data_IF_604234897648
#
_entry.id   IF_604234897648
#
_cell.length_a   1.000
_cell.length_b   1.000
_cell.length_c   1.000
_cell.angle_alpha   90.00
_cell.angle_beta   90.00
_cell.angle_gamma   90.00
#
_symmetry.space_group_name_H-M   'P 1'
#
loop_
_entity.id
_entity.type
_entity.pdbx_description
1 polymer ?
#
# COMPACT_ATOMS: atom_id res chain seq x y z
N UNK A 1 -18.07 -0.63 -11.78
CA UNK A 1 -17.44 -0.19 -10.52
C UNK A 1 -17.05 1.06 -10.75
N UNK A 2 -16.36 1.75 -12.26
CA UNK A 2 -15.71 3.50 -12.47
C UNK A 2 -17.17 3.86 -12.53
N UNK A 3 -18.46 3.52 -13.05
CA UNK A 3 -19.48 4.32 -13.40
C UNK A 3 -19.94 5.07 -12.39
N UNK A 4 -20.18 4.70 -11.25
CA UNK A 4 -20.73 5.37 -9.94
C UNK A 4 -19.99 6.53 -10.28
N UNK A 5 -18.57 6.37 -9.61
CA UNK A 5 -17.37 7.68 -9.51
C UNK A 5 -17.55 8.60 -10.66
N UNK A 6 -17.98 8.07 -12.16
CA UNK A 6 -18.44 9.43 -13.00
C UNK A 6 -20.11 9.89 -12.80
N UNK A 7 -20.78 9.09 -12.43
CA UNK A 7 -21.95 9.80 -12.13
C UNK A 7 -21.91 10.81 -11.00
N UNK A 8 -21.49 10.71 -9.71
CA UNK A 8 -21.36 11.73 -8.76
C UNK A 8 -20.92 12.86 -9.11
N UNK A 9 -21.77 14.07 -8.77
CA UNK A 9 -21.24 15.44 -9.00
C UNK A 9 -19.66 15.72 -8.15
N UNK A 10 -19.74 15.21 -7.75
CA UNK A 10 -18.09 15.43 -6.47
C UNK A 10 -17.72 14.25 -6.58
N UNK A 11 -16.35 14.25 -6.97
CA UNK A 11 -15.36 13.20 -6.66
C UNK A 11 -14.12 13.76 -5.90
N UNK A 12 -14.02 12.98 -4.47
CA UNK A 12 -12.91 12.93 -3.70
C UNK A 12 -11.60 12.41 -4.36
N UNK A 13 -10.42 12.95 -4.60
CA UNK A 13 -9.45 11.79 -4.87
C UNK A 13 -8.36 12.81 -3.57
N UNK A 14 -7.87 11.29 -3.21
CA UNK A 14 -6.89 11.49 -2.17
C UNK A 14 -5.48 11.03 -1.75
N UNK A 15 -4.60 11.30 -2.10
CA UNK A 15 -3.30 10.26 -1.74
C UNK A 15 -3.09 9.54 -0.65
N UNK A 16 -3.18 8.12 -0.36
CA UNK A 16 -3.29 7.37 0.05
C UNK A 16 -2.22 6.44 0.78
N UNK A 17 -0.87 7.55 0.12
CA UNK A 17 0.41 6.83 0.28
C UNK A 17 0.61 6.53 1.55
N UNK A 18 0.39 7.10 3.14
CA UNK A 18 0.44 6.71 4.15
C UNK A 18 -0.21 5.71 4.70
N UNK A 19 -1.77 5.28 3.62
CA UNK A 19 -1.93 4.10 3.83
C UNK A 19 -1.16 2.46 3.88
N UNK A 20 -0.50 2.71 2.74
CA UNK A 20 0.43 1.85 2.62
C UNK A 20 1.80 1.60 3.75
N UNK A 21 2.14 2.18 4.71
CA UNK A 21 2.97 2.54 5.68
C UNK A 21 2.67 1.63 6.68
N UNK A 22 0.97 1.40 6.76
CA UNK A 22 0.14 0.85 8.16
C UNK A 22 0.34 -0.73 7.31
N UNK A 23 0.21 -1.14 6.25
CA UNK A 23 0.43 -2.77 6.26
C UNK A 23 1.94 -3.58 6.20
N UNK A 24 1.53 -4.24 7.42
CA UNK A 24 2.97 -5.06 7.79
C UNK A 24 3.01 -6.00 6.49
N UNK A 25 4.03 -6.28 6.65
CA UNK A 25 4.84 -7.75 5.52
C UNK A 25 5.04 -8.57 6.85
N UNK A 26 4.57 -9.95 6.03
CA UNK A 26 4.96 -11.30 7.16
C UNK A 26 6.36 -11.26 6.96
N UNK A 27 7.12 -12.23 7.85
CA UNK A 27 8.55 -11.83 7.84
C UNK A 27 8.98 -13.06 6.64
N UNK A 28 8.02 -13.89 6.30
CA UNK A 28 8.16 -14.27 4.88
C UNK A 28 7.90 -13.72 3.04
N UNK A 29 7.21 -12.81 3.53
CA UNK A 29 6.88 -12.11 2.11
C UNK A 29 7.94 -11.14 1.95
N UNK A 30 9.49 -10.94 3.17
CA UNK A 30 9.90 -9.82 3.21
C UNK A 30 11.20 -9.70 2.55
N UNK A 31 11.40 -11.15 2.09
CA UNK A 31 12.63 -11.03 0.83
C UNK A 31 11.99 -10.37 -0.45
N UNK A 32 11.25 -10.69 -0.64
CA UNK A 32 10.76 -10.08 -2.35
C UNK A 32 10.92 -8.57 -2.30
N UNK A 33 11.38 -7.84 -1.07
CA UNK A 33 10.72 -6.57 -1.18
C UNK A 33 12.47 -6.08 0.04
N UNK A 34 13.25 -7.01 -0.57
CA UNK A 34 14.74 -6.46 -0.90
C UNK A 34 15.26 -5.65 -1.62
N UNK A 35 16.51 -4.94 -0.72
CA UNK A 35 17.08 -4.02 -1.97
C UNK A 35 18.53 -3.87 -1.19
N UNK A 36 19.75 -3.29 -2.32
CA UNK A 36 20.63 -3.26 -1.97
C UNK A 36 20.86 -1.88 -2.14
N UNK A 37 21.95 -1.54 -1.04
CA UNK A 37 22.17 -0.01 -0.79
C UNK A 37 23.77 0.49 -0.81
N UNK A 38 24.10 1.32 -1.74
CA UNK A 38 25.90 1.56 -1.55
C UNK A 38 26.25 1.79 -0.41
N UNK A 39 27.46 0.96 0.12
CA UNK A 39 28.41 1.65 1.27
C UNK A 39 29.09 2.95 0.83
N UNK A 40 28.60 4.25 1.17
CA UNK A 40 29.51 5.54 1.35
C UNK A 40 30.68 5.72 2.02
N UNK A 41 31.52 4.35 2.56
CA UNK A 41 32.55 4.99 3.36
C UNK A 41 33.89 5.43 2.59
N UNK A 42 34.45 6.57 3.09
CA UNK A 42 35.16 7.52 2.26
C UNK A 42 36.63 7.05 2.13
N UNK A 43 36.99 5.66 2.90
CA UNK A 43 38.12 5.02 1.97
C UNK A 43 37.53 3.66 1.60
N UNK A 44 37.27 3.44 0.02
CA UNK A 44 37.06 3.04 -0.75
C UNK A 44 38.39 1.92 -1.05
N UNK A 45 38.24 0.78 -0.19
CA UNK A 45 38.91 -0.47 -0.53
C UNK A 45 38.09 -1.01 -1.40
N UNK A 46 37.23 -1.61 -1.66
CA UNK A 46 36.18 -2.20 -2.70
C UNK A 46 34.91 -1.07 -3.05
N UNK A 47 34.70 -1.13 -4.20
CA UNK A 47 33.83 -0.37 -5.06
C UNK A 47 32.51 -0.66 -5.23
N UNK A 48 32.50 -2.38 -4.74
CA UNK A 48 31.58 -2.86 -4.78
C UNK A 48 30.69 -3.30 -3.69
N UNK A 49 30.54 -3.06 -2.45
CA UNK A 49 30.45 -3.33 -1.13
C UNK A 49 28.81 -3.13 -1.01
N UNK A 50 27.91 -3.25 -0.97
CA UNK A 50 26.75 -2.97 -0.99
C UNK A 50 25.98 -3.67 0.83
N UNK A 51 25.16 -3.07 1.00
CA UNK A 51 24.34 -3.34 2.30
C UNK A 51 22.71 -3.81 1.84
N UNK A 52 22.66 -4.74 2.54
CA UNK A 52 21.50 -5.50 2.46
C UNK A 52 20.25 -4.63 2.87
N UNK A 53 18.96 -4.51 2.50
CA UNK A 53 17.82 -4.17 3.63
C UNK A 53 16.84 -4.83 2.95
N UNK A 54 15.58 -4.91 3.68
CA UNK A 54 14.60 -5.65 3.66
C UNK A 54 13.42 -4.74 4.10
N UNK A 55 12.06 -4.44 3.56
CA UNK A 55 10.83 -3.75 3.65
C UNK A 55 10.20 -4.38 4.70
N UNK A 56 9.60 -3.76 5.72
CA UNK A 56 8.56 -5.02 6.72
C UNK A 56 7.30 -4.02 6.17
N UNK A 57 7.15 -3.31 5.43
CA UNK A 57 5.80 -2.88 5.14
C UNK A 57 5.85 -2.56 3.44
N UNK A 58 4.35 -2.92 3.23
CA UNK A 58 4.09 -2.32 1.93
C UNK A 58 4.76 -1.27 1.16
N UNK A 59 5.16 -1.16 0.50
CA UNK A 59 6.09 0.01 -0.58
C UNK A 59 5.38 0.23 -1.38
N UNK A 60 5.90 1.78 -2.05
CA UNK A 60 5.18 2.26 -2.98
C UNK A 60 5.97 2.15 -4.42
N UNK A 61 5.02 2.32 -5.56
CA UNK A 61 5.32 2.29 -6.91
C UNK A 61 5.67 0.85 -6.97
N UNK A 62 5.35 -0.55 -6.33
CA UNK A 62 5.58 -1.53 -7.06
C UNK A 62 3.24 -2.40 -7.11
N UNK A 63 3.74 -3.03 -8.26
CA UNK A 63 2.36 -3.40 -9.10
C UNK A 63 1.76 -3.59 -7.98
N UNK A 64 1.79 -4.53 -7.08
CA UNK A 64 1.23 -5.53 -6.40
C UNK A 64 0.57 -4.58 -5.03
N UNK A 65 0.54 -3.33 -4.66
CA UNK A 65 0.91 -2.33 -3.86
C UNK A 65 -0.96 -1.75 -3.84
N UNK A 66 -1.59 -1.65 -4.58
CA UNK A 66 -2.66 -1.58 -4.59
C UNK A 66 -3.47 -2.55 -4.52
N UNK A 67 -3.40 -3.74 -5.25
CA UNK A 67 -4.15 -4.56 -4.99
C UNK A 67 -4.02 -5.31 -3.17
N UNK A 68 -2.69 -5.17 -2.48
CA UNK A 68 -2.76 -5.27 -1.30
C UNK A 68 -3.36 -4.41 -0.30
N UNK A 69 -4.00 -2.84 -0.64
CA UNK A 69 -4.60 -1.63 -0.27
C UNK A 69 -5.69 -2.17 -0.07
N UNK A 70 -6.16 -2.45 -1.50
CA UNK A 70 -7.62 -2.40 -1.74
C UNK A 70 -8.13 -3.77 -0.59
N UNK A 71 -7.31 -4.83 -1.20
CA UNK A 71 -7.75 -6.01 0.02
C UNK A 71 -7.68 -5.81 1.72
N UNK A 72 -6.49 -4.86 1.73
CA UNK A 72 -6.97 -4.50 3.11
C UNK A 72 -7.97 -3.86 3.96
N UNK A 73 -8.17 -2.54 2.93
CA UNK A 73 -9.41 -1.86 3.14
C UNK A 73 -10.74 -3.03 3.55
N UNK A 74 -11.04 -3.83 2.25
CA UNK A 74 -11.99 -4.45 2.25
C UNK A 74 -12.06 -5.35 3.78
N UNK A 75 -11.11 -6.27 3.67
CA UNK A 75 -11.48 -6.55 5.16
C UNK A 75 -11.65 -5.93 6.53
N UNK A 76 -11.01 -4.49 6.40
CA UNK A 76 -11.78 -3.92 7.17
C UNK A 76 -12.78 -3.50 7.56
N UNK A 77 -13.73 -2.83 6.27
CA UNK A 77 -14.69 -2.34 6.23
C UNK A 77 -16.05 -3.73 6.44
N UNK A 78 -15.46 -5.11 6.09
CA UNK A 78 -16.35 -6.17 6.51
C UNK A 78 -15.90 -6.34 7.72
N UNK A 79 -14.64 -6.19 8.58
CA UNK A 79 -14.66 -6.40 9.87
C UNK A 79 -15.00 -5.24 11.04
N UNK A 80 -15.89 -4.18 10.71
CA UNK A 80 -16.42 -3.09 10.94
C UNK A 80 -17.89 -2.79 10.79
N UNK A 81 -18.17 -3.92 9.90
CA UNK A 81 -20.06 -3.95 9.10
C UNK A 81 -20.96 -4.01 10.27
N UNK A 82 -20.60 -4.79 11.42
CA UNK A 82 -21.60 -5.10 12.32
C UNK A 82 -21.77 -3.54 13.61
N UNK A 83 -20.66 -2.76 13.27
CA UNK A 83 -20.17 -2.10 13.92
C UNK A 83 -20.91 -0.55 13.96
N UNK A 84 -20.32 -0.25 12.71
CA UNK A 84 -20.83 0.73 11.35
C UNK A 84 -21.55 0.67 10.10
N UNK A 85 -22.69 -0.27 10.28
CA UNK A 85 -23.12 -0.53 8.70
C UNK A 85 -23.57 0.21 8.05
N UNK A 86 -23.84 1.96 7.92
CA UNK A 86 -24.09 3.00 7.34
C UNK A 86 -22.80 3.25 6.87
N UNK A 87 -21.42 3.80 7.57
CA UNK A 87 -20.70 4.09 6.78
C UNK A 87 -19.37 3.12 5.96
N UNK A 88 -19.64 1.61 6.39
CA UNK A 88 -19.52 0.27 5.86
C UNK A 88 -19.92 0.36 4.13
N UNK A 89 -21.06 0.76 4.59
CA UNK A 89 -22.06 0.10 2.87
C UNK A 89 -21.56 1.59 2.14
N UNK A 90 -21.50 2.47 2.88
CA UNK A 90 -21.01 3.96 1.77
C UNK A 90 -19.47 3.67 1.48
N UNK A 91 -18.78 3.33 2.24
CA UNK A 91 -17.05 3.14 2.10
C UNK A 91 -17.01 1.57 0.48
N UNK A 92 -17.63 0.66 1.04
CA UNK A 92 -17.90 -0.49 -0.07
C UNK A 92 -18.04 0.00 -1.56
N UNK A 93 -18.95 1.06 -1.61
CA UNK A 93 -20.13 1.57 -3.30
C UNK A 93 -19.49 2.23 -3.37
N UNK A 94 -18.39 3.56 -3.12
CA UNK A 94 -17.65 4.66 -3.05
C UNK A 94 -16.34 4.93 -3.29
N UNK A 95 -15.13 3.66 -2.20
CA UNK A 95 -13.98 3.79 -2.35
C UNK A 95 -13.37 3.19 -3.57
N UNK A 96 -12.59 3.79 -4.49
CA UNK A 96 -12.07 2.88 -5.30
C UNK A 96 -10.07 3.26 -5.34
N UNK A 97 -9.90 2.16 -5.49
CA UNK A 97 -8.01 2.09 -5.09
C UNK A 97 -7.54 1.99 -6.88
N UNK A 98 -6.89 3.08 -7.46
CA UNK A 98 -6.56 3.12 -8.19
C UNK A 98 -5.28 2.54 -8.65
N UNK A 99 -4.85 1.89 -9.80
CA UNK A 99 -3.60 1.41 -9.79
C UNK A 99 -2.88 2.65 -11.03
N UNK A 100 -1.98 2.93 -11.27
CA UNK A 100 -1.14 3.42 -12.33
C UNK A 100 -0.35 2.31 -12.58
#
# INVERSE_FOLDING_TARGET
MIIYFRLNTIATIADVERAFLQISLRDEDRDAVRFLFPELESNQTDPYKFQVYRFKRVMFGVNVSPFLLSATIKYRIEKFREQYPAETEMLDTCLYVLTT
#
